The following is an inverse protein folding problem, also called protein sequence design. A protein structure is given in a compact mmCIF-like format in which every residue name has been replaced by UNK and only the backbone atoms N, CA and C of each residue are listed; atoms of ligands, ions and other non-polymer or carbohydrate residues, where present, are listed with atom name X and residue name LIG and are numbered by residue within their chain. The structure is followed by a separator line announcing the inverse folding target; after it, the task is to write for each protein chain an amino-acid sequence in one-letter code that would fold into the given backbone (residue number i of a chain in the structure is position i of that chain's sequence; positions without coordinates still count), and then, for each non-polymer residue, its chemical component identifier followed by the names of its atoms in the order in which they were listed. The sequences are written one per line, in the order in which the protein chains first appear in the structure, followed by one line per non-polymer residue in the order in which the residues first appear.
data_IF_183692894865
#
_entry.id   IF_183692894865
#
_cell.length_a   1.000
_cell.length_b   1.000
_cell.length_c   1.000
_cell.angle_alpha   90.00
_cell.angle_beta   90.00
_cell.angle_gamma   90.00
#
_symmetry.space_group_name_H-M   'P 1'
#
loop_
_entity.id
_entity.type
_entity.pdbx_description
1 polymer ?
#
# COMPACT_ATOMS: atom_id res chain seq x y z
N UNK A 1 16.65 3.13 -11.43
CA UNK A 1 15.00 3.26 -11.73
C UNK A 1 14.62 4.03 -11.05
N UNK A 2 13.97 5.37 -11.17
CA UNK A 2 13.70 6.24 -10.05
C UNK A 2 11.90 5.43 -10.00
N UNK A 3 11.37 5.78 -9.10
CA UNK A 3 10.09 4.95 -9.07
C UNK A 3 9.07 6.11 -9.06
N UNK A 4 7.55 6.03 -9.79
CA UNK A 4 6.23 6.73 -9.48
C UNK A 4 6.35 7.38 -8.52
N UNK A 5 6.61 6.86 -6.87
CA UNK A 5 6.20 7.39 -5.51
C UNK A 5 7.05 8.76 -5.56
N UNK A 6 7.51 9.48 -6.16
CA UNK A 6 8.18 10.36 -5.67
C UNK A 6 7.57 11.71 -6.05
N UNK A 7 6.51 11.35 -7.16
CA UNK A 7 5.46 12.12 -8.10
C UNK A 7 4.52 12.24 -7.13
N UNK A 8 3.87 11.30 -6.45
CA UNK A 8 2.82 10.80 -5.45
C UNK A 8 2.98 11.53 -3.70
N UNK A 9 4.19 11.16 -3.75
CA UNK A 9 5.20 11.08 -2.03
C UNK A 9 6.51 11.48 -2.07
N UNK A 10 6.94 12.85 -1.46
CA UNK A 10 8.14 13.62 -1.33
C UNK A 10 8.76 12.68 -0.59
N UNK A 11 8.98 11.08 -0.76
CA UNK A 11 9.84 9.85 0.41
C UNK A 11 10.43 9.19 -0.51
N UNK A 12 12.01 8.98 -0.08
CA UNK A 12 12.86 7.77 -0.63
C UNK A 12 12.38 6.65 0.12
N UNK A 13 11.66 5.12 -0.68
CA UNK A 13 11.19 4.18 -0.26
C UNK A 13 12.13 3.15 -0.80
N UNK A 14 12.33 2.43 -0.04
CA UNK A 14 13.21 1.09 -0.66
C UNK A 14 11.92 -0.01 -0.42
N UNK A 15 12.32 -0.60 -2.19
CA UNK A 15 11.49 -1.89 -1.79
C UNK A 15 11.92 -3.33 -1.46
N UNK A 16 11.22 -3.63 -0.38
CA UNK A 16 12.67 -5.17 0.27
C UNK A 16 11.74 -6.20 -0.44
N UNK A 17 10.66 -6.89 -0.14
CA UNK A 17 10.28 -8.12 -0.50
C UNK A 17 8.61 -7.79 -1.47
N UNK A 18 8.53 -8.94 -1.91
CA UNK A 18 6.84 -9.34 -2.98
C UNK A 18 5.55 -10.00 -1.86
N UNK A 19 5.05 -8.83 -1.59
CA UNK A 19 3.92 -9.42 -0.89
C UNK A 19 3.23 -10.64 -2.12
N UNK A 20 2.27 -9.93 -2.79
CA UNK A 20 1.22 -10.94 -3.73
C UNK A 20 1.28 -10.07 -4.76
N UNK A 21 0.63 -11.05 -6.07
CA UNK A 21 -0.29 -10.15 -6.63
C UNK A 21 -1.71 -10.18 -6.83
N UNK A 22 -2.40 -8.96 -6.44
CA UNK A 22 -4.27 -9.10 -6.31
C UNK A 22 -4.60 -8.94 -7.74
N UNK A 23 -5.69 -10.12 -8.14
CA UNK A 23 -6.36 -10.37 -9.13
C UNK A 23 -7.47 -10.32 -8.99
N UNK A 24 -8.23 -8.92 -9.50
CA UNK A 24 -9.69 -8.76 -9.57
C UNK A 24 -10.45 -8.60 -10.80
N UNK A 25 -11.19 -9.32 -10.86
CA UNK A 25 -12.39 -8.56 -11.86
C UNK A 25 -13.66 -7.70 -11.72
N UNK A 26 -13.18 -6.96 -12.24
CA UNK A 26 -14.51 -5.99 -11.89
C UNK A 26 -15.68 -6.04 -13.40
N UNK A 27 -16.87 -5.68 -13.62
CA UNK A 27 -17.82 -5.82 -14.44
C UNK A 27 -17.12 -4.71 -15.67
N UNK A 28 -16.39 -4.05 -16.12
CA UNK A 28 -15.51 -3.07 -16.62
C UNK A 28 -14.49 -3.20 -16.71
N UNK A 29 -13.98 -3.86 -15.97
CA UNK A 29 -12.27 -3.61 -16.13
C UNK A 29 -11.51 -4.84 -15.40
N UNK A 30 -10.48 -5.69 -15.67
CA UNK A 30 -9.51 -6.38 -14.79
C UNK A 30 -8.31 -5.76 -14.17
N UNK A 31 -8.63 -5.62 -12.68
CA UNK A 31 -7.23 -5.19 -11.70
C UNK A 31 -6.12 -6.38 -11.76
N UNK A 32 -5.19 -5.78 -11.79
CA UNK A 32 -3.58 -6.51 -11.66
C UNK A 32 -3.09 -5.82 -10.89
N UNK A 33 -2.51 -5.84 -9.50
CA UNK A 33 -1.56 -5.08 -8.59
C UNK A 33 -1.06 -6.05 -7.63
N UNK A 34 0.62 -5.63 -8.27
CA UNK A 34 1.93 -5.97 -7.32
C UNK A 34 1.84 -5.47 -6.20
N UNK A 35 2.05 -5.91 -5.10
CA UNK A 35 1.96 -5.34 -3.53
C UNK A 35 3.46 -5.68 -2.81
N UNK A 36 4.29 -5.02 -3.29
CA UNK A 36 5.51 -5.21 -2.10
C UNK A 36 5.43 -4.29 -1.06
N UNK A 37 6.04 -4.91 0.34
CA UNK A 37 6.64 -4.49 1.63
C UNK A 37 7.68 -3.68 1.07
N UNK A 38 7.76 -2.20 1.47
CA UNK A 38 8.45 -1.03 1.24
C UNK A 38 8.62 -0.40 2.79
N UNK A 39 10.32 0.18 3.12
CA UNK A 39 10.47 0.92 4.27
C UNK A 39 10.66 1.93 3.75
N UNK A 40 10.01 3.20 4.28
CA UNK A 40 11.13 4.49 4.26
C UNK A 40 12.33 4.72 4.61
N UNK A 41 13.06 5.18 3.66
CA UNK A 41 14.89 5.26 4.07
C UNK A 41 14.82 6.54 4.22
N UNK A 42 14.10 7.37 3.63
CA UNK A 42 14.52 9.20 4.22
C UNK A 42 13.25 10.23 3.65
N UNK A 43 13.29 11.32 4.01
CA UNK A 43 12.09 12.05 3.83
C UNK A 43 10.74 12.10 4.56
N UNK A 44 10.06 13.21 4.69
CA UNK A 44 8.49 12.66 4.77
C UNK A 44 7.35 12.83 4.14
N UNK A 45 6.57 11.80 4.32
CA UNK A 45 5.14 11.65 3.70
C UNK A 45 4.20 13.08 3.16
N UNK A 46 4.77 13.90 2.47
CA UNK A 46 4.28 14.82 1.63
C UNK A 46 3.69 14.16 0.86
N UNK A 47 1.97 14.57 1.19
CA UNK A 47 0.92 14.13 0.05
C UNK A 47 1.51 15.17 -0.93
N UNK A 48 1.58 14.57 -2.53
CA UNK A 48 1.34 15.76 -3.05
C UNK A 48 0.08 15.68 -4.14
N UNK A 49 -0.32 14.37 -4.40
CA UNK A 49 -1.83 14.33 -5.27
C UNK A 49 -2.93 13.74 -3.87
N UNK A 50 -2.33 13.01 -3.33
CA UNK A 50 -3.47 12.38 -2.36
C UNK A 50 -4.00 12.84 -1.42
N UNK A 51 -5.27 13.20 -1.08
CA UNK A 51 -5.90 13.78 -0.47
C UNK A 51 -5.68 13.68 0.90
N UNK A 52 -5.19 12.12 1.62
CA UNK A 52 -5.22 11.73 3.17
C UNK A 52 -4.50 10.95 3.24
N UNK A 53 -3.79 11.19 4.54
CA UNK A 53 -2.65 9.79 4.56
C UNK A 53 -2.38 9.44 6.16
N UNK A 54 -2.58 7.93 6.85
CA UNK A 54 -2.31 7.68 7.84
C UNK A 54 -1.98 6.70 8.34
N UNK A 55 -0.91 7.05 9.09
CA UNK A 55 0.04 5.48 9.82
C UNK A 55 -1.03 4.62 10.37
N UNK A 56 -1.12 3.57 10.06
CA UNK A 56 -1.87 2.30 11.27
C UNK A 56 -1.10 1.54 12.11
N UNK A 57 -1.25 1.25 12.76
CA UNK A 57 -0.75 0.00 13.46
C UNK A 57 -1.67 -1.13 13.90
N UNK A 58 -1.15 -2.68 13.95
CA UNK A 58 -2.07 -3.53 13.72
C UNK A 58 -3.53 -3.65 14.53
N UNK A 59 -3.51 -2.73 15.23
CA UNK A 59 -5.24 -2.67 16.43
C UNK A 59 -6.12 -1.85 15.33
N UNK A 60 -5.15 -0.88 14.65
CA UNK A 60 -5.64 0.30 14.07
C UNK A 60 -6.21 0.23 12.53
N UNK A 61 -5.47 -1.31 12.03
CA UNK A 61 -5.76 -1.23 10.61
C UNK A 61 -7.11 -1.47 9.99
N UNK A 62 -8.22 -2.14 10.97
CA UNK A 62 -9.83 -2.17 10.77
C UNK A 62 -10.86 -1.13 10.97
N UNK A 63 -9.91 0.04 11.25
CA UNK A 63 -10.73 1.07 11.60
C UNK A 63 -10.47 2.02 10.22
N UNK A 64 -9.91 1.77 9.01
CA UNK A 64 -10.65 2.21 7.79
C UNK A 64 -11.20 1.06 7.00
N UNK A 65 -11.97 1.79 5.92
CA UNK A 65 -12.89 1.03 5.00
C UNK A 65 -11.78 0.66 4.01
N UNK A 66 -11.52 -0.43 4.01
CA UNK A 66 -10.62 -1.14 2.88
C UNK A 66 -11.30 -1.82 1.14
N UNK A 67 -11.22 -1.39 0.12
CA UNK A 67 -11.76 -1.82 -0.79
C UNK A 67 -11.93 -3.13 -0.87
N UNK A 68 -13.08 -3.92 -1.13
CA UNK A 68 -13.20 -5.61 -1.54
C UNK A 68 -11.65 -5.86 -1.77
N UNK A 69 -10.82 -5.24 -2.82
CA UNK A 69 -9.81 -5.71 -3.69
C UNK A 69 -8.58 -5.81 -2.36
N UNK A 70 -8.63 -5.28 -1.64
CA UNK A 70 -7.40 -4.51 -0.56
C UNK A 70 -7.43 -5.68 0.80
N UNK A 71 -8.82 -5.82 0.97
CA UNK A 71 -9.11 -6.84 2.58
C UNK A 71 -8.34 -8.08 2.36
N UNK A 72 -7.73 -8.58 1.20
CA UNK A 72 -6.95 -10.28 1.27
C UNK A 72 -5.68 -9.78 1.74
N UNK A 73 -5.00 -8.70 0.98
CA UNK A 73 -3.85 -7.86 1.58
C UNK A 73 -3.61 -7.75 2.68
N UNK A 74 -5.20 -6.99 3.37
CA UNK A 74 -4.88 -6.59 4.73
C UNK A 74 -4.43 -7.63 5.90
N UNK A 75 -5.77 -8.51 5.30
CA UNK A 75 -5.41 -9.87 6.37
C UNK A 75 -4.20 -10.74 6.42
N UNK A 76 -3.34 -10.31 5.16
CA UNK A 76 -1.68 -11.01 5.01
C UNK A 76 -0.66 -9.78 5.89
N UNK A 77 -1.44 -8.96 5.91
CA UNK A 77 -0.24 -7.83 6.42
C UNK A 77 -0.56 -8.11 7.85
N UNK A 78 -1.61 -8.28 8.47
CA UNK A 78 -2.18 -8.31 10.35
C UNK A 78 -1.40 -9.61 10.41
N UNK A 79 -1.18 -10.68 9.95
CA UNK A 79 -0.51 -12.16 10.07
C UNK A 79 0.83 -11.55 9.86
N UNK A 80 1.56 -11.30 9.84
CA UNK A 80 2.70 -10.73 9.33
C UNK A 80 3.62 -9.57 10.18
N UNK A 81 2.66 -8.80 10.54
CA UNK A 81 3.24 -7.91 11.53
C UNK A 81 2.63 -8.55 13.57
N UNK A 82 1.88 -9.28 13.97
CA UNK A 82 1.74 -9.79 14.67
C UNK A 82 2.73 -10.69 15.37
#
# INVERSE_FOLDING_TARGET
MSLPQSEELDSEISVDEYISTIEHDYPEFHLSMRCYWCSLISGDLVLKEAEDAKWLDVETIDSVKWLPADIALIDEIKKRIA
#
